data_IF_137399724261
#
_entry.id   IF_137399724261
#
_cell.length_a   1.000
_cell.length_b   1.000
_cell.length_c   1.000
_cell.angle_alpha   90.00
_cell.angle_beta   90.00
_cell.angle_gamma   90.00
#
_symmetry.space_group_name_H-M   'P 1'
#
loop_
_entity.id
_entity.type
_entity.pdbx_description
1 polymer ?
#
# COMPACT_ATOMS: atom_id res chain seq x y z
N UNK A 1 -13.01 -41.84 28.85
CA UNK A 1 -12.67 -40.56 28.34
C UNK A 1 -12.66 -40.66 26.79
N UNK A 2 -13.73 -40.64 26.28
CA UNK A 2 -13.53 -40.64 24.70
C UNK A 2 -13.02 -38.91 24.33
N UNK A 3 -12.34 -39.37 22.99
CA UNK A 3 -11.64 -37.88 22.42
C UNK A 3 -12.40 -37.11 21.86
N UNK A 4 -12.66 -36.08 21.67
CA UNK A 4 -13.65 -35.31 20.42
C UNK A 4 -12.79 -35.51 19.24
N UNK A 5 -13.74 -35.77 18.38
CA UNK A 5 -13.38 -35.73 16.74
C UNK A 5 -12.52 -34.22 16.27
N UNK A 6 -11.67 -34.87 15.75
CA UNK A 6 -10.18 -33.88 15.24
C UNK A 6 -10.64 -32.81 14.20
N UNK A 7 -11.00 -31.60 14.81
CA UNK A 7 -10.85 -30.39 13.78
C UNK A 7 -10.23 -30.70 12.56
N UNK A 8 -10.90 -30.73 11.23
CA UNK A 8 -10.26 -31.06 10.15
C UNK A 8 -9.51 -29.50 9.89
N UNK A 9 -8.22 -29.71 10.05
CA UNK A 9 -7.47 -28.76 9.86
C UNK A 9 -7.51 -28.45 8.53
N UNK A 10 -8.19 -27.58 7.95
CA UNK A 10 -8.45 -27.18 6.12
C UNK A 10 -7.22 -26.49 5.57
N UNK A 11 -6.34 -27.19 4.95
CA UNK A 11 -4.75 -26.47 4.62
C UNK A 11 -5.64 -25.87 3.37
N UNK A 12 -5.10 -24.58 3.54
CA UNK A 12 -5.15 -23.54 2.45
C UNK A 12 -4.82 -23.82 1.05
N UNK A 13 -5.45 -24.33 0.09
CA UNK A 13 -4.51 -24.60 -1.17
C UNK A 13 -4.33 -22.81 -2.04
N UNK A 14 -3.26 -22.58 -2.91
CA UNK A 14 -3.14 -21.30 -3.06
C UNK A 14 -4.05 -21.44 -3.98
N UNK A 15 -4.51 -20.34 -4.85
CA UNK A 15 -5.59 -19.84 -5.19
C UNK A 15 -4.55 -19.64 -6.82
N UNK A 16 -4.70 -20.09 -8.11
CA UNK A 16 -4.44 -20.02 -9.11
C UNK A 16 -4.12 -18.63 -9.59
N UNK A 17 -3.66 -17.88 -10.30
CA UNK A 17 -3.34 -16.67 -10.83
C UNK A 17 -3.00 -16.84 -12.42
N UNK A 18 -4.11 -16.17 -12.87
CA UNK A 18 -3.45 -15.47 -14.52
C UNK A 18 -3.63 -14.52 -14.57
N UNK A 19 -2.66 -13.71 -15.15
CA UNK A 19 -2.60 -12.51 -16.03
C UNK A 19 -2.55 -12.24 -17.03
N UNK A 20 -3.44 -10.38 -17.07
CA UNK A 20 -4.09 -10.95 -18.89
C UNK A 20 -3.68 -9.07 -19.19
N UNK A 21 -2.76 -8.83 -19.93
CA UNK A 21 -2.58 -7.57 -20.84
C UNK A 21 -4.15 -7.41 -21.45
N UNK A 22 -4.36 -6.08 -21.36
CA UNK A 22 -5.87 -5.33 -22.36
C UNK A 22 -5.05 -4.26 -22.87
N UNK A 23 -5.79 -4.03 -24.03
CA UNK A 23 -5.86 -3.44 -24.92
C UNK A 23 -6.90 -2.63 -25.10
N UNK A 24 -8.01 -3.00 -25.02
CA UNK A 24 -9.06 -1.94 -24.88
C UNK A 24 -10.07 -2.60 -24.04
N UNK A 25 -10.61 -1.38 -23.17
CA UNK A 25 -11.94 -1.46 -22.53
C UNK A 25 -12.51 -2.16 -22.31
N UNK A 26 -13.26 -2.96 -23.55
CA UNK A 26 -14.39 -3.52 -23.42
C UNK A 26 -14.00 -4.84 -23.45
N UNK A 27 -12.39 -5.29 -23.21
CA UNK A 27 -11.86 -6.88 -23.12
C UNK A 27 -12.27 -6.85 -21.30
N UNK A 28 -12.88 -5.62 -20.66
CA UNK A 28 -12.81 -5.90 -19.22
C UNK A 28 -13.87 -6.73 -18.65
N UNK A 29 -14.06 -7.84 -17.81
CA UNK A 29 -15.34 -8.43 -17.58
C UNK A 29 -16.05 -7.63 -17.24
N UNK A 30 -17.84 -7.76 -16.89
CA UNK A 30 -18.61 -7.06 -16.29
C UNK A 30 -18.39 -6.96 -14.87
N UNK A 31 -18.06 -8.22 -14.00
CA UNK A 31 -17.79 -8.08 -12.59
C UNK A 31 -16.30 -8.54 -11.76
N UNK A 32 -15.49 -7.16 -12.52
CA UNK A 32 -14.06 -7.03 -12.07
C UNK A 32 -14.20 -6.91 -10.14
N UNK A 33 -13.18 -6.98 -9.72
CA UNK A 33 -13.17 -5.83 -8.33
C UNK A 33 -11.67 -5.40 -8.53
N UNK A 34 -11.44 -4.83 -7.30
CA UNK A 34 -10.34 -4.19 -7.27
C UNK A 34 -9.80 -3.94 -5.46
N UNK A 35 -8.52 -4.44 -5.85
CA UNK A 35 -8.02 -4.00 -4.49
C UNK A 35 -7.36 -2.82 -3.93
N UNK A 36 -7.41 -2.07 -2.42
CA UNK A 36 -7.21 -1.23 -2.04
C UNK A 36 -6.11 -0.56 -2.54
N UNK A 37 -5.23 -1.37 -3.21
CA UNK A 37 -3.49 -1.10 -3.97
C UNK A 37 -4.37 -0.72 -5.43
N UNK A 38 -5.43 -0.91 -5.86
CA UNK A 38 -5.49 -0.77 -7.41
C UNK A 38 -5.55 -1.72 -8.20
N UNK A 39 -4.79 -2.84 -7.99
CA UNK A 39 -4.97 -3.96 -8.68
C UNK A 39 -6.64 -4.51 -9.18
N UNK A 40 -7.07 -4.81 -10.31
CA UNK A 40 -7.87 -5.20 -10.88
C UNK A 40 -8.08 -6.19 -10.82
N UNK A 41 -8.81 -7.40 -10.80
CA UNK A 41 -8.81 -8.72 -10.32
C UNK A 41 -10.50 -9.54 -10.83
N UNK A 42 -10.88 -10.80 -11.44
CA UNK A 42 -11.69 -11.31 -11.54
C UNK A 42 -11.70 -12.75 -11.06
N UNK A 43 -12.45 -13.19 -10.51
CA UNK A 43 -12.44 -15.02 -9.94
C UNK A 43 -13.48 -15.94 -10.78
N UNK A 44 -13.26 -16.89 -11.60
CA UNK A 44 -13.71 -17.49 -12.72
C UNK A 44 -14.79 -18.49 -11.71
N UNK A 45 -15.73 -19.18 -12.08
CA UNK A 45 -16.11 -20.04 -11.28
C UNK A 45 -15.22 -20.96 -10.81
N UNK A 46 -14.37 -22.00 -11.88
CA UNK A 46 -13.34 -22.52 -11.19
C UNK A 46 -12.54 -22.05 -10.44
N UNK A 47 -12.66 -21.15 -9.55
CA UNK A 47 -11.77 -20.67 -8.68
C UNK A 47 -10.20 -20.02 -8.93
N UNK A 48 -10.32 -19.72 -10.30
CA UNK A 48 -8.95 -18.60 -11.08
C UNK A 48 -8.90 -17.49 -10.87
N UNK A 49 -8.13 -16.92 -9.83
CA UNK A 49 -7.88 -15.01 -10.16
C UNK A 49 -6.99 -14.92 -11.48
N UNK A 50 -8.27 -14.25 -12.19
CA UNK A 50 -7.55 -12.99 -13.23
C UNK A 50 -7.09 -12.22 -12.71
N UNK A 51 -6.07 -11.61 -12.92
CA UNK A 51 -5.55 -10.60 -12.13
C UNK A 51 -5.21 -9.43 -14.21
N UNK A 52 -5.74 -8.52 -14.17
CA UNK A 52 -5.46 -7.61 -14.93
C UNK A 52 -4.69 -6.04 -14.78
N UNK A 53 -3.72 -5.81 -16.28
CA UNK A 53 -2.91 -5.27 -15.88
C UNK A 53 -2.57 -3.90 -15.73
N UNK A 54 -1.82 -3.36 -14.86
CA UNK A 54 -1.60 -1.64 -14.29
C UNK A 54 -1.62 -1.08 -15.48
N UNK A 55 -1.09 -1.62 -16.89
CA UNK A 55 -0.14 -0.59 -17.88
C UNK A 55 -1.52 -0.19 -18.53
N UNK A 56 -2.69 -0.82 -18.73
CA UNK A 56 -4.36 -0.98 -19.01
C UNK A 56 -4.91 0.68 -17.96
N UNK A 57 -4.79 0.45 -16.94
CA UNK A 57 -5.35 1.50 -16.03
C UNK A 57 -4.36 2.46 -15.79
N UNK A 58 -3.08 2.61 -16.17
CA UNK A 58 -2.21 4.34 -16.54
C UNK A 58 -2.34 4.78 -17.95
N UNK A 59 -3.00 3.56 -18.79
CA UNK A 59 -3.72 4.43 -19.94
C UNK A 59 -4.83 5.21 -20.08
N UNK A 60 -5.98 5.15 -19.26
CA UNK A 60 -7.03 5.14 -18.55
C UNK A 60 -6.81 6.82 -18.20
N UNK A 61 -5.76 6.80 -17.28
CA UNK A 61 -5.32 8.37 -16.16
C UNK A 61 -5.53 9.25 -17.26
N UNK A 62 -5.62 9.59 -18.25
CA UNK A 62 -5.98 10.57 -19.47
C UNK A 62 -7.46 10.67 -19.60
N UNK A 63 -8.10 9.64 -19.06
CA UNK A 63 -9.52 10.06 -19.83
C UNK A 63 -10.47 10.92 -19.01
N UNK A 64 -11.14 11.57 -19.39
CA UNK A 64 -11.81 12.46 -19.27
C UNK A 64 -12.71 12.17 -17.61
N UNK A 65 -13.04 10.86 -17.87
CA UNK A 65 -13.94 10.43 -16.35
C UNK A 65 -12.86 10.38 -14.76
N UNK A 66 -11.56 9.93 -15.60
CA UNK A 66 -10.70 10.11 -14.69
C UNK A 66 -10.32 11.18 -13.97
N UNK A 67 -10.70 12.63 -14.68
CA UNK A 67 -10.31 14.12 -13.66
C UNK A 67 -11.53 14.68 -13.02
N UNK A 68 -12.46 13.76 -12.94
CA UNK A 68 -14.01 13.80 -12.08
C UNK A 68 -13.30 13.88 -10.55
N UNK A 69 -13.35 15.31 -9.81
CA UNK A 69 -13.15 15.13 -8.77
C UNK A 69 -13.64 14.32 -7.87
N UNK A 70 -13.60 13.71 -6.57
CA UNK A 70 -13.95 12.65 -5.64
C UNK A 70 -15.44 13.48 -4.89
N UNK A 71 -16.28 12.76 -4.62
CA UNK A 71 -17.46 13.28 -3.88
C UNK A 71 -17.19 13.49 -2.68
N UNK A 72 -16.29 13.29 -2.11
CA UNK A 72 -15.92 13.44 -0.43
C UNK A 72 -15.18 14.86 -0.14
N UNK A 73 -14.89 15.09 0.46
CA UNK A 73 -14.14 16.64 0.83
C UNK A 73 -12.46 16.07 1.12
N UNK A 74 -11.49 15.92 0.54
CA UNK A 74 -10.01 15.57 0.97
C UNK A 74 -9.72 16.79 1.49
N UNK A 75 -9.06 16.77 2.44
CA UNK A 75 -8.60 17.68 3.35
C UNK A 75 -7.36 18.38 2.54
N UNK A 76 -7.37 19.61 3.07
CA UNK A 76 -6.46 20.74 1.86
C UNK A 76 -4.79 20.29 1.79
N UNK A 77 -4.43 19.64 3.20
CA UNK A 77 -3.15 19.04 3.02
C UNK A 77 -2.75 18.11 2.20
N UNK A 78 -3.68 17.42 1.66
CA UNK A 78 -3.55 16.17 0.74
C UNK A 78 -3.85 16.20 -0.37
N UNK A 79 -4.67 17.67 -0.71
CA UNK A 79 -5.38 17.62 -1.83
C UNK A 79 -3.93 18.23 -2.83
N UNK A 80 -3.67 17.71 -4.29
CA UNK A 80 -2.77 17.96 -5.41
C UNK A 80 -2.95 19.51 -5.66
N UNK A 81 -1.97 20.31 -5.29
CA UNK A 81 -1.86 21.79 -6.03
C UNK A 81 -1.85 22.70 -4.80
N UNK A 82 -2.41 22.20 -3.79
CA UNK A 82 -2.45 23.46 -2.42
C UNK A 82 -1.13 23.59 -2.08
N UNK A 83 -0.91 25.13 -1.92
CA UNK A 83 0.76 25.61 -1.49
C UNK A 83 0.85 24.74 -0.22
N UNK A 84 1.78 24.20 0.10
CA UNK A 84 2.00 23.35 1.02
C UNK A 84 1.99 24.84 2.71
N UNK A 85 1.05 25.02 3.21
CA UNK A 85 0.97 25.76 4.40
C UNK A 85 1.71 25.07 5.48
N UNK A 86 3.51 24.23 5.45
CA UNK A 86 4.00 23.56 6.39
C UNK A 86 3.95 25.18 7.45
N UNK A 87 2.86 24.92 8.80
CA UNK A 87 3.24 25.28 10.11
C UNK A 87 4.66 25.14 10.58
N UNK A 88 5.38 27.07 10.42
CA UNK A 88 6.67 27.40 10.82
C UNK A 88 7.39 26.94 11.49
N UNK A 89 8.30 25.67 10.67
CA UNK A 89 9.30 25.03 10.98
C UNK A 89 10.71 26.18 10.75
N UNK A 90 10.54 27.08 11.62
CA UNK A 90 12.02 27.43 11.25
C UNK A 90 13.33 27.20 10.93
N UNK A 91 13.93 27.65 9.89
CA UNK A 91 15.45 26.62 9.50
C UNK A 91 16.26 27.71 10.50
N UNK A 92 16.87 26.27 11.62
CA UNK A 92 17.87 27.29 11.99
C UNK A 92 19.17 27.15 11.28
N UNK A 93 19.85 28.17 11.30
CA UNK A 93 21.10 28.24 10.56
C UNK A 93 22.14 27.68 11.19
N UNK A 94 22.33 27.04 10.15
CA UNK A 94 23.63 26.11 10.76
C UNK A 94 25.20 26.83 10.12
N UNK A 95 25.88 27.34 11.18
CA UNK A 95 27.18 28.07 10.57
C UNK A 95 28.20 27.11 9.90
N UNK A 96 28.88 27.45 9.10
CA UNK A 96 30.11 27.10 8.43
C UNK A 96 30.84 26.90 9.87
N UNK A 97 31.28 25.73 10.03
CA UNK A 97 32.78 25.34 10.61
C UNK A 97 33.51 24.12 10.15
N UNK A 98 34.73 24.39 9.93
CA UNK A 98 35.62 23.61 9.25
C UNK A 98 35.80 22.47 9.95
N UNK A 99 36.63 21.57 9.46
CA UNK A 99 36.81 19.98 10.41
C UNK A 99 38.03 19.88 10.88
N UNK A 100 38.08 18.50 11.99
CA UNK A 100 38.81 18.08 12.70
C UNK A 100 38.55 16.86 13.38
N UNK A 101 38.52 15.46 13.54
CA UNK A 101 38.93 14.61 14.31
C UNK A 101 37.80 13.97 15.06
N UNK A 102 36.93 13.06 15.46
CA UNK A 102 37.30 11.82 16.25
C UNK A 102 37.48 11.88 17.76
N UNK A 103 36.37 12.14 18.48
CA UNK A 103 36.73 10.81 19.32
C UNK A 103 35.07 9.62 19.66
N UNK A 104 35.75 8.29 19.94
CA UNK A 104 34.72 7.44 20.15
C UNK A 104 34.59 7.44 21.73
N UNK A 105 33.10 8.04 22.14
CA UNK A 105 33.09 6.97 23.74
C UNK A 105 31.80 6.65 23.80
N UNK A 106 31.94 5.05 23.86
CA UNK A 106 30.48 4.31 24.39
C UNK A 106 29.87 5.33 25.50
N UNK A 107 28.10 4.71 25.64
CA UNK A 107 27.83 4.30 26.89
C UNK A 107 26.47 3.83 26.69
N UNK A 108 26.79 2.60 26.94
CA UNK A 108 25.37 1.60 26.91
C UNK A 108 24.10 2.33 28.12
N UNK A 109 23.46 1.56 27.67
CA UNK A 109 21.83 1.46 28.68
C UNK A 109 20.63 2.49 28.16
N UNK A 110 19.93 1.99 26.86
CA UNK A 110 18.62 1.93 27.04
C UNK A 110 17.93 1.27 26.46
N UNK A 111 17.74 -0.12 25.85
CA UNK A 111 17.17 -0.94 24.88
C UNK A 111 15.77 -1.87 25.33
N UNK A 112 16.60 -2.51 26.53
CA UNK A 112 16.36 -3.42 26.50
C UNK A 112 14.23 -3.34 27.60
N UNK A 113 13.98 -2.39 27.42
CA UNK A 113 12.50 -2.10 27.83
C UNK A 113 11.11 -1.49 27.21
N UNK A 114 11.46 -2.09 25.69
CA UNK A 114 10.59 -1.53 24.46
C UNK A 114 9.68 -3.24 24.42
N UNK A 115 10.00 -4.22 24.59
CA UNK A 115 9.20 -5.15 24.39
C UNK A 115 8.70 -6.59 25.31
N UNK A 116 8.54 -5.96 26.53
CA UNK A 116 7.65 -6.89 27.38
C UNK A 116 6.12 -7.09 26.91
N UNK A 117 6.12 -8.30 26.09
CA UNK A 117 4.99 -9.02 25.80
C UNK A 117 4.17 -9.58 27.09
N UNK A 118 3.22 -8.81 27.43
CA UNK A 118 2.73 -9.74 29.05
C UNK A 118 2.36 -11.24 28.53
N UNK A 119 2.23 -12.48 28.85
CA UNK A 119 1.86 -13.80 28.63
C UNK A 119 0.96 -13.95 29.41
#
# INVERSE_FOLDING_TARGET
>A
MSASPMARHVESKAIPIRRVALNDPSELPHDYSTTPGGTLYSTTPGGTKIVYERSFLMNLRSSPVARTPPKFDIPESLQKGTPNKSPNRQPKTTQKQTPKKNHFKNNNVQDEEQFQMDM
#
